data_IF_884743216659
#
_entry.id   IF_884743216659
#
_cell.length_a   1.000
_cell.length_b   1.000
_cell.length_c   1.000
_cell.angle_alpha   90.00
_cell.angle_beta   90.00
_cell.angle_gamma   90.00
#
_symmetry.space_group_name_H-M   'P 1'
#
loop_
_entity.id
_entity.type
_entity.pdbx_description
1 polymer ?
#
# COMPACT_ATOMS: atom_id res chain seq x y z
N UNK A 1 -15.55 -1.63 7.59
CA UNK A 1 -13.44 -1.30 7.36
C UNK A 1 -12.91 -1.29 8.61
N UNK A 2 -11.92 -1.85 9.09
CA UNK A 2 -10.97 -1.90 10.05
C UNK A 2 -9.32 -2.08 9.58
N UNK A 3 -9.07 -1.13 10.35
CA UNK A 3 -7.50 -1.04 9.50
C UNK A 3 -6.60 -2.51 9.52
N UNK A 4 -7.04 -3.54 10.25
CA UNK A 4 -6.62 -4.72 10.49
C UNK A 4 -7.17 -5.49 8.58
N UNK A 5 -8.47 -4.87 8.71
CA UNK A 5 -8.58 -6.12 7.35
C UNK A 5 -8.44 -4.69 6.23
N UNK A 6 -7.98 -3.43 6.29
CA UNK A 6 -6.98 -3.16 5.04
C UNK A 6 -5.90 -3.48 4.84
N UNK A 7 -4.84 -4.27 6.31
CA UNK A 7 -3.79 -4.64 5.85
C UNK A 7 -3.38 -5.75 5.25
N UNK A 8 -4.95 -6.62 5.79
CA UNK A 8 -5.01 -8.26 5.33
C UNK A 8 -4.58 -8.01 3.68
N UNK A 9 -5.93 -7.16 3.42
CA UNK A 9 -6.15 -6.52 1.97
C UNK A 9 -5.16 -6.43 1.29
N UNK A 10 -4.60 -5.19 1.86
CA UNK A 10 -3.15 -5.11 1.30
C UNK A 10 -1.59 -6.41 1.02
N UNK A 11 -2.12 -7.16 1.93
CA UNK A 11 -1.44 -8.73 1.65
C UNK A 11 -1.58 -9.60 0.44
N UNK A 12 -3.13 -9.57 -0.12
CA UNK A 12 -3.74 -10.19 -0.87
C UNK A 12 -3.90 -9.57 -2.09
N UNK A 13 -4.24 -8.04 -2.57
CA UNK A 13 -4.09 -7.37 -3.61
C UNK A 13 -3.44 -6.25 -3.69
N UNK A 14 -2.35 -6.52 -4.81
CA UNK A 14 -1.58 -5.32 -5.25
C UNK A 14 -1.74 -4.35 -6.11
N UNK A 15 -2.01 -3.19 -5.50
CA UNK A 15 -2.47 -1.75 -6.00
C UNK A 15 -1.44 -1.32 -7.40
N UNK A 16 -0.05 -2.08 -7.30
CA UNK A 16 0.57 -1.58 -8.54
C UNK A 16 1.28 -2.78 -9.93
N UNK A 17 0.18 -3.91 -9.30
CA UNK A 17 0.02 -5.19 -10.18
C UNK A 17 -1.01 -4.63 -11.18
N UNK A 18 -0.47 -5.25 -12.66
CA UNK A 18 -1.46 -5.15 -13.56
C UNK A 18 -2.34 -6.09 -13.38
N UNK A 19 -4.01 -5.73 -13.70
CA UNK A 19 -4.79 -7.31 -13.72
C UNK A 19 -5.04 -8.30 -14.26
N UNK A 20 -3.65 -8.00 -15.66
CA UNK A 20 -3.35 -9.23 -16.01
C UNK A 20 -2.46 -10.41 -15.94
N UNK A 21 -2.02 -9.60 -15.00
CA UNK A 21 -1.12 -10.83 -13.90
C UNK A 21 -1.68 -11.91 -12.99
N UNK A 22 -2.27 -13.04 -13.37
CA UNK A 22 -3.23 -13.97 -12.65
C UNK A 22 -2.86 -14.76 -11.65
N UNK A 23 -1.44 -14.08 -10.86
CA UNK A 23 -0.92 -14.45 -9.60
C UNK A 23 -0.75 -13.08 -9.02
N UNK A 24 -1.08 -12.90 -7.69
CA UNK A 24 -0.53 -11.73 -7.04
C UNK A 24 0.83 -11.84 -6.52
N UNK A 25 1.47 -11.16 -6.87
CA UNK A 25 2.84 -10.63 -6.28
C UNK A 25 2.56 -10.31 -4.93
N UNK A 26 3.40 -10.91 -3.70
CA UNK A 26 3.39 -10.96 -2.26
C UNK A 26 4.03 -9.70 -1.92
N UNK A 27 3.39 -9.01 -1.16
CA UNK A 27 4.06 -7.87 -0.37
C UNK A 27 5.42 -8.34 -0.04
N UNK A 28 6.15 -7.45 -0.22
CA UNK A 28 7.69 -7.68 0.10
C UNK A 28 7.70 -7.58 1.67
N UNK A 29 7.38 -6.70 2.28
CA UNK A 29 6.89 -6.87 3.61
C UNK A 29 5.89 -5.94 4.38
N UNK A 30 6.13 -5.67 5.71
CA UNK A 30 5.37 -5.73 6.54
C UNK A 30 4.38 -3.76 6.23
N UNK A 31 5.40 -3.20 5.86
CA UNK A 31 4.85 -1.58 5.61
C UNK A 31 4.60 -1.57 3.60
N UNK A 32 5.13 -2.73 3.05
CA UNK A 32 4.94 -2.77 1.48
C UNK A 32 3.00 -3.31 1.95
N UNK A 33 2.99 -3.97 2.36
CA UNK A 33 1.45 -4.55 2.62
C UNK A 33 0.58 -3.48 3.26
N UNK A 34 1.22 -2.58 3.95
CA UNK A 34 0.48 -1.65 4.74
C UNK A 34 0.30 -0.46 3.80
N UNK A 35 1.08 -0.06 2.94
CA UNK A 35 0.85 0.86 1.67
C UNK A 35 0.16 0.55 0.58
N UNK A 36 -0.39 -0.94 0.10
CA UNK A 36 -1.19 -1.53 -0.29
C UNK A 36 -2.19 -1.68 -0.14
N UNK A 37 -2.66 -1.66 1.33
CA UNK A 37 -4.06 -1.63 2.26
C UNK A 37 -4.35 -0.12 2.48
N UNK A 38 -3.87 0.79 2.33
CA UNK A 38 -4.35 2.13 2.39
C UNK A 38 -4.78 2.83 0.70
N UNK A 39 -4.00 2.17 0.15
CA UNK A 39 -4.50 2.41 -1.30
C UNK A 39 -5.53 1.70 -2.02
N UNK A 40 -5.62 0.77 -1.41
CA UNK A 40 -7.24 -0.88 -1.78
C UNK A 40 -7.86 -0.02 -1.32
N UNK A 41 -8.34 0.74 0.18
CA UNK A 41 -9.06 1.78 0.80
C UNK A 41 -9.78 2.53 0.06
N UNK A 42 -8.54 3.54 -1.07
CA UNK A 42 -8.95 5.08 -1.57
C UNK A 42 -9.52 4.35 -2.63
N UNK A 43 -9.03 3.21 -3.58
CA UNK A 43 -9.75 2.81 -4.61
C UNK A 43 -11.28 2.35 -4.68
N UNK A 44 -11.85 2.72 -5.61
CA UNK A 44 -13.43 2.30 -5.51
C UNK A 44 -13.91 3.58 -4.92
N UNK A 45 -13.58 4.37 -4.40
CA UNK A 45 -14.01 5.94 -3.69
C UNK A 45 -14.36 6.84 -4.36
N UNK A 46 -15.29 7.08 -4.54
CA UNK A 46 -15.65 8.52 -6.27
C UNK A 46 -15.08 9.40 -6.00
N UNK A 47 -13.93 10.29 -6.57
CA UNK A 47 -12.92 11.28 -6.57
C UNK A 47 -11.64 10.25 -6.95
N UNK A 48 -10.45 10.88 -5.64
CA UNK A 48 -9.08 10.11 -5.53
C UNK A 48 -9.42 8.67 -6.02
N UNK A 49 -10.47 7.90 -5.78
CA UNK A 49 -10.40 6.34 -6.35
C UNK A 49 -10.07 6.36 -7.89
N UNK A 50 -10.68 7.18 -8.94
CA UNK A 50 -11.15 6.96 -10.44
C UNK A 50 -9.44 7.60 -10.79
N UNK A 51 -8.76 8.80 -9.89
CA UNK A 51 -7.27 9.42 -10.18
C UNK A 51 -6.47 8.23 -10.13
N UNK A 52 -6.71 7.21 -9.17
CA UNK A 52 -5.64 6.35 -9.12
C UNK A 52 -5.58 5.11 -9.48
N UNK A 53 -6.80 4.71 -10.38
CA UNK A 53 -7.27 3.80 -11.23
C UNK A 53 -6.41 4.56 -12.58
N UNK A 54 -6.41 5.40 -13.07
CA UNK A 54 -6.16 5.95 -14.19
C UNK A 54 -4.60 6.20 -14.33
N UNK A 55 -3.42 6.12 -13.40
CA UNK A 55 -2.24 5.78 -13.24
C UNK A 55 -1.83 4.25 -13.70
N UNK A 56 -0.72 4.79 -14.38
CA UNK A 56 0.18 3.33 -14.99
C UNK A 56 1.17 2.79 -14.00
N UNK A 57 1.35 1.59 -14.40
CA UNK A 57 2.14 0.48 -13.83
C UNK A 57 3.03 0.52 -13.08
N UNK A 58 3.85 2.20 -13.50
CA UNK A 58 5.27 2.60 -13.31
C UNK A 58 4.77 3.34 -12.28
N UNK A 59 4.15 4.33 -12.22
CA UNK A 59 3.24 4.96 -10.94
C UNK A 59 2.83 4.57 -10.06
N UNK A 60 1.96 3.36 -10.06
CA UNK A 60 0.95 2.63 -9.10
C UNK A 60 2.59 2.35 -8.17
N UNK A 61 3.46 1.86 -8.92
CA UNK A 61 4.38 1.16 -8.33
C UNK A 61 5.87 2.26 -7.56
N UNK A 62 5.63 3.26 -8.07
CA UNK A 62 6.68 4.37 -7.24
C UNK A 62 5.71 4.96 -5.93
N UNK A 63 4.11 5.10 -6.38
CA UNK A 63 3.27 5.61 -5.05
C UNK A 63 3.31 4.55 -3.78
N UNK A 64 3.59 3.44 -4.41
CA UNK A 64 3.11 2.15 -3.27
C UNK A 64 4.97 2.40 -2.81
N UNK A 65 5.96 2.66 -3.27
CA UNK A 65 7.06 2.17 -3.15
C UNK A 65 7.20 2.95 -1.93
N UNK A 66 7.27 4.46 -2.50
CA UNK A 66 7.29 5.98 -1.49
C UNK A 66 6.44 5.80 0.06
N UNK A 67 4.96 5.43 -0.70
CA UNK A 67 4.31 4.92 1.24
C UNK A 67 4.95 4.30 1.88
N UNK A 68 5.56 2.86 1.06
CA UNK A 68 5.94 1.83 2.36
C UNK A 68 7.50 2.52 2.62
N UNK A 69 8.28 3.41 2.63
CA UNK A 69 9.27 4.06 3.16
C UNK A 69 9.24 4.65 3.80
N UNK A 70 8.17 5.78 3.71
CA UNK A 70 7.87 6.90 4.46
C UNK A 70 7.27 6.13 5.87
N UNK A 71 6.44 4.50 5.89
CA UNK A 71 5.77 4.52 6.93
C UNK A 71 7.10 3.20 7.86
N UNK A 72 7.87 2.80 7.44
CA UNK A 72 9.19 2.09 7.78
C UNK A 72 9.82 3.20 8.29
N UNK A 73 10.10 4.68 7.85
CA UNK A 73 10.87 5.57 7.87
C UNK A 73 9.97 5.87 9.35
N UNK A 74 8.66 6.28 9.70
CA UNK A 74 7.94 6.67 10.84
C UNK A 74 8.04 5.66 12.33
N UNK A 75 8.02 4.27 11.66
CA UNK A 75 8.05 3.08 12.45
C UNK A 75 9.24 3.09 13.23
N UNK A 76 10.55 3.65 12.58
CA UNK A 76 11.61 3.51 12.92
C UNK A 76 12.28 4.55 13.68
N UNK A 77 11.37 6.13 13.58
CA UNK A 77 11.02 6.88 14.67
C UNK A 77 10.44 6.66 15.70
N UNK A 78 9.17 6.20 15.52
CA UNK A 78 8.79 6.08 16.85
C UNK A 78 9.34 4.93 18.15
N UNK A 79 10.19 4.09 16.94
CA UNK A 79 11.02 3.06 18.23
C UNK A 79 12.43 3.68 18.90
N UNK A 80 12.87 4.56 17.98
CA UNK A 80 14.08 5.38 18.22
C UNK A 80 13.39 6.66 19.75
N UNK A 81 12.39 6.99 19.66
CA UNK A 81 11.97 8.19 20.67
C UNK A 81 11.43 7.05 21.93
N UNK A 82 11.13 5.58 21.85
CA UNK A 82 11.11 4.98 23.10
C UNK A 82 12.43 4.72 24.07
N UNK A 83 12.23 5.35 25.03
CA UNK A 83 13.70 5.29 25.92
C UNK A 83 13.37 3.68 27.13
N UNK A 84 13.74 2.86 26.58
CA UNK A 84 14.22 1.75 27.16
C UNK A 84 13.74 1.68 28.62
#
# INVERSE_FOLDING_TARGET
MTAQNDLDSGRDYPFEQSDDVGTPVPATDWAHAAARGILSNLTGRGGIGNELEQLDEELRKEVVDEAAEIIRLAHAQSNATLPS
#
